data_IF_450244691178
#
_entry.id   IF_450244691178
#
_cell.length_a   1.000
_cell.length_b   1.000
_cell.length_c   1.000
_cell.angle_alpha   90.00
_cell.angle_beta   90.00
_cell.angle_gamma   90.00
#
_symmetry.space_group_name_H-M   'P 1'
#
loop_
_entity.id
_entity.type
_entity.pdbx_description
1 polymer ?
#
# COMPACT_ATOMS: atom_id res chain seq x y z
N UNK A 1 3.01 11.76 18.17
CA UNK A 1 2.39 10.91 19.71
C UNK A 1 3.04 9.91 20.33
N UNK A 2 3.47 9.37 21.68
CA UNK A 2 3.71 8.43 22.23
C UNK A 2 2.09 7.48 22.28
N UNK A 3 2.42 6.45 21.84
CA UNK A 3 1.35 5.56 21.69
C UNK A 3 1.58 4.72 22.60
N UNK A 4 1.87 4.90 23.79
CA UNK A 4 1.79 4.28 25.50
C UNK A 4 0.44 3.94 25.88
N UNK A 5 -0.60 5.16 26.39
CA UNK A 5 -1.55 4.64 26.45
C UNK A 5 -3.21 3.82 25.77
N UNK A 6 -2.57 3.57 24.57
CA UNK A 6 -3.25 3.14 23.70
C UNK A 6 -4.26 1.97 24.25
N UNK A 7 -5.20 1.79 24.19
CA UNK A 7 -5.87 0.19 24.85
C UNK A 7 -5.70 -0.74 23.41
N UNK A 8 -5.84 -1.80 24.35
CA UNK A 8 -5.80 -3.26 23.01
C UNK A 8 -6.56 -3.42 21.66
N UNK A 9 -7.56 -2.80 21.88
CA UNK A 9 -8.64 -2.55 20.71
C UNK A 9 -8.08 -1.90 19.82
N UNK A 10 -7.57 -0.50 20.77
CA UNK A 10 -6.93 0.69 19.41
C UNK A 10 -5.94 0.29 18.96
N UNK A 11 -4.68 -0.57 19.69
CA UNK A 11 -3.71 -1.08 18.93
C UNK A 11 -3.91 -1.87 17.73
N UNK A 12 -4.93 -2.86 18.07
CA UNK A 12 -5.25 -3.94 17.41
C UNK A 12 -6.03 -3.41 15.96
N UNK A 13 -7.19 -2.21 15.75
CA UNK A 13 -7.58 -1.81 14.93
C UNK A 13 -6.48 -1.09 13.97
N UNK A 14 -5.15 -0.22 14.66
CA UNK A 14 -4.28 0.69 14.25
C UNK A 14 -3.58 -0.59 13.81
N UNK A 15 -2.86 -1.74 13.97
CA UNK A 15 -2.04 -2.59 13.15
C UNK A 15 -2.48 -2.94 12.07
N UNK A 16 -4.16 -3.60 11.87
CA UNK A 16 -5.26 -3.86 11.28
C UNK A 16 -5.04 -3.48 9.45
N UNK A 17 -5.74 -1.97 10.30
CA UNK A 17 -5.62 -0.86 9.24
C UNK A 17 -4.35 -0.54 8.24
N UNK A 18 -3.69 -0.84 9.28
CA UNK A 18 -1.82 -0.88 8.92
C UNK A 18 -1.43 -1.53 7.81
N UNK A 19 -1.89 -2.91 8.23
CA UNK A 19 -1.97 -3.95 7.53
C UNK A 19 -2.40 -4.25 6.23
N UNK A 20 -3.43 -3.26 6.30
CA UNK A 20 -4.49 -3.50 5.01
C UNK A 20 -3.71 -2.10 4.16
N UNK A 21 -2.91 -1.19 4.49
CA UNK A 21 -2.87 -0.42 3.60
C UNK A 21 -3.78 1.17 3.90
N UNK A 22 -4.72 0.90 4.90
CA UNK A 22 -6.04 2.06 4.53
C UNK A 22 -5.38 3.23 5.32
N UNK A 23 -5.20 4.41 4.47
CA UNK A 23 -5.30 5.43 5.19
C UNK A 23 -6.15 5.53 6.28
N UNK A 24 -5.56 6.00 7.64
CA UNK A 24 -6.18 6.44 8.64
C UNK A 24 -5.49 7.45 9.80
N UNK A 25 -6.36 7.96 10.39
CA UNK A 25 -6.03 9.15 11.20
C UNK A 25 -6.71 8.81 12.92
N UNK A 26 -5.90 8.46 13.59
CA UNK A 26 -5.73 8.90 15.19
C UNK A 26 -6.14 10.25 15.72
N UNK A 27 -7.51 10.64 15.93
CA UNK A 27 -8.01 11.58 16.05
C UNK A 27 -8.38 11.91 17.48
N UNK A 28 -8.52 10.90 18.25
CA UNK A 28 -8.84 11.02 19.83
C UNK A 28 -7.50 9.58 20.01
N UNK A 29 -7.69 9.59 21.82
CA UNK A 29 -7.27 8.30 22.37
C UNK A 29 -8.35 7.15 22.28
N UNK A 30 -9.68 7.51 21.54
CA UNK A 30 -10.82 6.13 21.76
C UNK A 30 -10.98 6.18 20.15
N UNK A 31 -10.23 7.05 19.19
CA UNK A 31 -11.44 7.32 17.91
C UNK A 31 -9.97 7.16 16.65
N UNK A 32 -10.64 6.68 15.94
CA UNK A 32 -9.84 6.04 14.40
C UNK A 32 -10.64 6.74 13.36
N UNK A 33 -10.28 7.94 12.95
CA UNK A 33 -10.47 8.01 11.55
C UNK A 33 -10.33 7.95 10.14
N UNK A 34 -11.60 7.19 9.43
CA UNK A 34 -10.92 7.20 7.85
C UNK A 34 -11.70 7.32 6.69
N UNK A 35 -11.51 8.15 6.08
CA UNK A 35 -11.99 8.83 5.27
C UNK A 35 -13.43 9.69 6.16
N UNK A 36 -14.79 9.64 5.61
CA UNK A 36 -15.84 9.77 6.19
C UNK A 36 -16.51 8.75 7.53
N UNK A 37 -15.86 8.16 8.02
CA UNK A 37 -15.75 7.50 8.71
C UNK A 37 -15.29 7.56 10.27
N UNK A 38 -15.82 7.45 11.28
CA UNK A 38 -15.27 7.97 12.36
C UNK A 38 -15.84 6.21 13.11
N UNK A 39 -14.58 5.88 13.65
CA UNK A 39 -14.47 4.53 14.28
C UNK A 39 -13.88 4.26 15.75
N UNK A 40 -14.80 3.68 16.68
CA UNK A 40 -14.52 3.95 17.95
C UNK A 40 -14.09 2.12 18.67
N UNK A 41 -12.95 1.85 18.52
CA UNK A 41 -12.68 0.04 18.75
C UNK A 41 -12.67 0.13 19.76
N UNK A 42 -12.85 0.75 21.26
CA UNK A 42 -12.96 0.03 22.29
C UNK A 42 -14.70 -0.52 22.42
N UNK A 43 -15.70 0.31 21.82
CA UNK A 43 -16.65 0.30 21.81
C UNK A 43 -18.02 -0.78 20.71
N UNK A 44 -16.72 -0.62 19.60
CA UNK A 44 -17.22 -1.39 18.41
C UNK A 44 -17.95 -0.09 17.33
N UNK A 45 -18.18 0.95 17.96
CA UNK A 45 -19.09 1.97 17.42
C UNK A 45 -18.77 2.42 15.81
N UNK A 46 -19.41 2.44 15.18
CA UNK A 46 -19.21 3.42 13.60
C UNK A 46 -19.94 4.25 13.68
N UNK A 47 -19.48 5.56 13.06
CA UNK A 47 -20.24 6.71 12.84
C UNK A 47 -19.75 7.51 11.51
N UNK A 48 -20.59 7.78 10.68
CA UNK A 48 -20.83 8.57 9.53
C UNK A 48 -20.43 10.52 10.25
N UNK A 49 -19.55 10.82 9.80
CA UNK A 49 -19.40 11.93 9.54
C UNK A 49 -20.45 12.93 9.33
N UNK A 50 -21.15 13.72 10.17
CA UNK A 50 -22.02 14.45 10.61
C UNK A 50 -23.46 13.52 10.49
N UNK A 51 -23.80 12.52 10.93
CA UNK A 51 -24.42 11.49 11.56
C UNK A 51 -24.69 11.64 12.95
N UNK A 52 -26.07 11.65 13.19
CA UNK A 52 -26.63 11.37 14.91
C UNK A 52 -26.42 10.11 15.32
N UNK A 53 -26.43 9.34 14.22
CA UNK A 53 -26.53 7.84 14.89
C UNK A 53 -25.52 6.77 14.17
N UNK A 54 -25.33 5.83 15.59
CA UNK A 54 -24.31 4.71 14.98
C UNK A 54 -24.79 4.15 13.70
N UNK A 55 -24.12 3.38 12.97
CA UNK A 55 -24.31 2.51 12.17
C UNK A 55 -24.65 1.26 12.48
N UNK A 56 -25.50 0.21 12.40
CA UNK A 56 -25.58 -0.87 12.94
C UNK A 56 -24.93 -1.96 12.74
N UNK A 57 -23.98 -1.83 11.71
CA UNK A 57 -22.95 -2.59 11.88
C UNK A 57 -21.41 -1.85 13.09
N UNK A 58 -21.37 -2.82 13.57
CA UNK A 58 -20.37 -2.68 15.02
C UNK A 58 -19.15 -3.85 14.39
N UNK A 59 -17.93 -3.07 15.26
CA UNK A 59 -16.67 -3.95 15.31
C UNK A 59 -15.82 -3.93 14.38
N UNK A 60 -14.61 -3.67 14.56
CA UNK A 60 -13.44 -3.95 13.63
C UNK A 60 -13.57 -4.54 12.40
N UNK A 61 -14.37 -5.95 12.38
CA UNK A 61 -14.77 -6.98 11.61
C UNK A 61 -15.55 -6.21 10.45
N UNK A 62 -16.73 -5.60 10.66
CA UNK A 62 -17.64 -5.13 10.11
C UNK A 62 -17.58 -3.21 9.67
N UNK A 63 -16.39 -2.68 10.30
CA UNK A 63 -15.86 -1.47 9.71
C UNK A 63 -14.99 -1.82 8.50
N UNK A 64 -13.80 -3.22 8.45
CA UNK A 64 -13.29 -3.65 7.39
C UNK A 64 -14.18 -3.85 6.32
N UNK A 65 -15.19 -4.58 6.38
CA UNK A 65 -15.80 -4.77 5.42
C UNK A 65 -16.68 -3.58 4.63
N UNK A 66 -17.12 -2.86 5.43
CA UNK A 66 -17.60 -1.31 4.95
C UNK A 66 -16.37 -0.74 4.40
N UNK A 67 -15.59 -0.55 4.58
CA UNK A 67 -14.20 0.12 3.56
C UNK A 67 -13.67 -0.43 2.57
N UNK A 68 -13.99 -2.04 2.41
CA UNK A 68 -13.59 -2.93 1.28
C UNK A 68 -14.83 -2.51 0.45
N UNK A 69 -16.06 -2.40 0.94
CA UNK A 69 -17.15 -2.24 -0.10
C UNK A 69 -17.27 -1.24 -0.40
N UNK A 70 -16.55 -0.16 -0.53
CA UNK A 70 -16.54 1.38 -0.49
C UNK A 70 -15.83 1.05 -2.14
N UNK A 71 -14.51 0.79 -1.46
CA UNK A 71 -13.42 0.69 -2.89
C UNK A 71 -14.01 0.06 -3.73
N UNK A 72 -14.56 -1.19 -3.70
CA UNK A 72 -15.17 -2.12 -5.02
C UNK A 72 -15.94 -1.07 -5.77
N UNK A 73 -16.80 -0.73 -5.25
CA UNK A 73 -17.63 0.22 -5.71
C UNK A 73 -16.92 1.56 -6.59
N UNK A 74 -16.31 2.17 -5.82
CA UNK A 74 -15.60 3.46 -6.54
C UNK A 74 -14.45 2.38 -7.83
N UNK A 75 -13.99 1.18 -7.92
CA UNK A 75 -13.38 0.78 -9.26
C UNK A 75 -14.12 0.60 -10.43
N UNK A 76 -15.84 0.64 -10.10
CA UNK A 76 -16.82 0.15 -10.96
C UNK A 76 -17.39 1.32 -11.90
N UNK A 77 -17.06 2.34 -11.08
CA UNK A 77 -17.34 3.73 -11.91
C UNK A 77 -16.60 4.21 -12.75
N UNK A 78 -15.27 3.68 -12.58
CA UNK A 78 -14.13 4.17 -13.26
C UNK A 78 -13.76 2.92 -14.96
N UNK A 79 -14.66 1.93 -14.89
CA UNK A 79 -14.88 1.42 -16.48
C UNK A 79 -15.78 1.65 -17.01
N UNK A 80 -16.41 2.91 -16.64
CA UNK A 80 -17.68 3.62 -17.71
C UNK A 80 -16.86 4.85 -18.21
N UNK A 81 -15.06 4.88 -17.90
CA UNK A 81 -14.50 6.41 -18.71
C UNK A 81 -13.41 5.77 -19.61
N UNK A 82 -12.90 4.61 -19.79
CA UNK A 82 -12.05 4.16 -20.51
C UNK A 82 -12.02 3.34 -21.49
N UNK A 83 -13.55 3.48 -22.77
CA UNK A 83 -13.66 2.77 -23.48
C UNK A 83 -13.15 3.58 -24.82
N UNK A 84 -12.78 4.65 -24.38
CA UNK A 84 -12.27 5.09 -26.07
C UNK A 84 -10.77 5.77 -25.82
N UNK A 85 -9.85 4.87 -26.13
CA UNK A 85 -8.37 5.50 -26.51
C UNK A 85 -7.58 4.50 -25.33
N UNK A 86 -7.18 3.53 -26.53
CA UNK A 86 -6.15 3.37 -27.37
C UNK A 86 -6.50 2.35 -28.23
N UNK A 87 -6.89 1.90 -29.05
CA UNK A 87 -6.32 1.01 -30.31
C UNK A 87 -5.18 1.92 -31.26
N UNK A 88 -3.92 1.76 -30.84
CA UNK A 88 -2.79 2.01 -31.74
C UNK A 88 -1.36 0.96 -30.96
N UNK A 89 -1.36 -0.03 -32.18
CA UNK A 89 -0.06 -0.68 -32.85
C UNK A 89 0.99 -1.68 -31.45
N UNK A 90 0.89 -2.91 -31.52
CA UNK A 90 2.04 -3.21 -30.79
C UNK A 90 2.87 -4.09 -31.67
N UNK A 91 3.98 -2.86 -31.89
CA UNK A 91 4.75 -3.44 -32.42
C UNK A 91 5.95 -2.51 -31.75
N UNK A 92 6.67 -2.51 -30.43
CA UNK A 92 7.82 -3.78 -30.66
C UNK A 92 8.17 -3.90 -29.65
N UNK A 93 8.52 -5.29 -29.37
CA UNK A 93 9.38 -5.72 -27.72
C UNK A 93 10.42 -5.22 -27.72
N UNK A 94 11.11 -4.44 -27.42
CA UNK A 94 12.92 -4.48 -26.93
C UNK A 94 13.13 -5.61 -26.26
N UNK A 95 14.36 -6.13 -27.39
CA UNK A 95 14.82 -7.68 -26.97
C UNK A 95 15.61 -8.30 -25.68
N UNK A 96 15.07 -9.05 -25.63
CA UNK A 96 16.15 -9.85 -23.94
C UNK A 96 17.84 -8.92 -24.26
N UNK A 97 17.82 -8.22 -22.88
CA UNK A 97 19.22 -8.01 -22.35
C UNK A 97 19.82 -9.20 -21.79
N UNK A 98 20.74 -9.60 -22.79
CA UNK A 98 21.65 -11.06 -22.70
C UNK A 98 22.75 -10.66 -22.22
N UNK A 99 22.66 -10.84 -20.73
CA UNK A 99 23.43 -10.46 -20.00
C UNK A 99 24.90 -11.47 -20.16
N UNK A 100 25.17 -12.28 -20.79
CA UNK A 100 26.00 -13.42 -21.23
C UNK A 100 27.22 -13.03 -22.49
N UNK A 101 27.41 -11.88 -22.74
CA UNK A 101 27.95 -11.63 -23.60
C UNK A 101 29.12 -10.58 -23.63
N UNK A 102 29.46 -10.35 -22.02
CA UNK A 102 30.37 -9.00 -21.68
C UNK A 102 31.61 -9.64 -20.71
N UNK A 103 31.67 -11.11 -20.96
CA UNK A 103 32.74 -11.92 -20.08
C UNK A 103 33.51 -13.08 -21.00
N UNK A 104 34.34 -12.51 -22.32
CA UNK A 104 35.36 -13.41 -22.80
C UNK A 104 36.18 -12.15 -23.81
N UNK A 105 37.15 -12.51 -24.18
CA UNK A 105 38.14 -11.74 -25.04
C UNK A 105 38.92 -10.19 -24.05
N UNK A 106 39.84 -10.78 -23.51
CA UNK A 106 41.42 -10.47 -23.74
C UNK A 106 42.41 -10.62 -23.19
N UNK A 107 42.70 -11.75 -22.98
CA UNK A 107 44.04 -12.58 -22.55
C UNK A 107 44.90 -12.05 -23.66
N UNK A 108 45.63 -10.60 -23.20
CA UNK A 108 47.01 -10.56 -23.79
C UNK A 108 47.52 -9.34 -22.84
N UNK A 109 49.54 -9.80 -22.57
CA UNK A 109 50.40 -9.08 -22.17
C UNK A 109 50.24 -8.27 -20.96
N UNK A 110 50.71 -9.31 -19.94
CA UNK A 110 51.54 -8.82 -18.94
C UNK A 110 52.55 -9.17 -19.22
N UNK A 111 53.47 -8.37 -19.97
CA UNK A 111 55.00 -8.18 -19.74
C UNK A 111 55.18 -6.86 -19.32
N UNK A 112 56.22 -6.56 -18.05
CA UNK A 112 57.53 -6.29 -17.79
C UNK A 112 58.13 -6.32 -16.87
N UNK A 113 59.07 -7.26 -16.50
CA UNK A 113 60.30 -6.85 -16.11
C UNK A 113 60.30 -6.55 -14.54
N UNK A 114 61.00 -7.31 -14.30
CA UNK A 114 61.69 -7.49 -12.38
C UNK A 114 63.14 -6.39 -12.61
N UNK A 115 63.28 -5.57 -11.56
CA UNK A 115 64.01 -4.67 -11.16
C UNK A 115 64.37 -4.92 -9.56
N UNK A 116 65.63 -5.36 -8.77
CA UNK A 116 66.05 -5.69 -7.47
C UNK A 116 65.90 -4.58 -6.56
N UNK A 117 65.97 -4.96 -5.11
CA UNK A 117 67.27 -4.11 -4.05
C UNK A 117 66.70 -3.02 -3.84
N UNK A 118 67.33 -2.04 -2.03
CA UNK A 118 67.95 -3.16 -1.38
C UNK A 118 67.12 -4.03 -0.13
#
# INVERSE_FOLDING_TARGET
MNHRDNSDEMNSAIKRLTALGIRHQQTSPFQIKVGPYNFYPNKGTIYLDGAKTALTERGLEKFLTILNNVRTLNKSDSKRASSNKFALHEEERPKEFDIRSAIEDDDEKIRFTIRSAP
#
